data_IF_249877739416
#
_entry.id   IF_249877739416
#
_cell.length_a   1.000
_cell.length_b   1.000
_cell.length_c   1.000
_cell.angle_alpha   90.00
_cell.angle_beta   90.00
_cell.angle_gamma   90.00
#
_symmetry.space_group_name_H-M   'P 1'
#
loop_
_entity.id
_entity.type
_entity.pdbx_description
1 polymer ?
#
# COMPACT_ATOMS: atom_id res chain seq x y z
N UNK A 1 21.16 -8.92 4.85
CA UNK A 1 21.42 -10.10 3.51
C UNK A 1 21.62 -9.59 2.58
N UNK A 2 22.66 -9.78 1.62
CA UNK A 2 22.38 -8.61 0.61
C UNK A 2 22.04 -9.52 -0.63
N UNK A 3 21.01 -8.45 -1.53
CA UNK A 3 20.23 -8.75 -2.31
C UNK A 3 21.33 -9.75 -3.83
N UNK A 4 21.12 -10.96 -4.16
CA UNK A 4 21.52 -12.15 -4.67
C UNK A 4 21.69 -11.30 -5.96
N UNK A 5 22.77 -11.72 -6.88
CA UNK A 5 23.19 -10.62 -7.87
C UNK A 5 22.73 -10.96 -9.49
N UNK A 6 21.47 -12.13 -9.13
CA UNK A 6 20.77 -12.27 -10.48
C UNK A 6 19.37 -11.59 -10.38
N UNK A 7 18.90 -10.83 -9.03
CA UNK A 7 17.75 -10.33 -9.19
C UNK A 7 18.33 -8.77 -9.11
N UNK A 8 19.07 -8.18 -9.58
CA UNK A 8 19.91 -6.48 -9.83
C UNK A 8 20.06 -6.87 -11.21
N UNK A 9 20.60 -7.90 -12.42
CA UNK A 9 20.68 -8.10 -13.49
C UNK A 9 19.85 -8.07 -14.69
N UNK A 10 20.10 -6.82 -15.61
CA UNK A 10 18.86 -6.96 -16.58
C UNK A 10 19.73 -7.38 -17.74
N UNK A 11 18.97 -8.06 -18.78
CA UNK A 11 19.38 -8.64 -19.91
C UNK A 11 19.63 -7.45 -20.75
N UNK A 12 21.07 -6.89 -21.67
CA UNK A 12 21.51 -5.90 -21.98
C UNK A 12 21.76 -4.43 -21.78
N UNK A 13 21.58 -3.37 -22.49
CA UNK A 13 22.10 -2.57 -21.64
C UNK A 13 20.85 -1.76 -21.08
N UNK A 14 20.80 -1.44 -19.82
CA UNK A 14 19.78 -0.51 -19.19
C UNK A 14 19.40 0.87 -19.31
N UNK A 15 18.17 0.95 -19.18
CA UNK A 15 17.77 2.54 -19.07
C UNK A 15 18.18 3.07 -17.97
N UNK A 16 18.25 2.49 -17.02
CA UNK A 16 18.71 3.32 -15.40
C UNK A 16 19.45 2.08 -14.44
N UNK A 17 20.34 2.34 -14.59
CA UNK A 17 21.39 1.42 -13.50
C UNK A 17 22.01 2.51 -12.27
N UNK A 18 21.93 1.71 -11.06
CA UNK A 18 22.72 2.58 -9.90
C UNK A 18 23.03 1.44 -9.15
N UNK A 19 24.28 1.59 -8.67
CA UNK A 19 25.37 0.87 -8.05
C UNK A 19 26.33 1.42 -7.28
N UNK A 20 25.86 0.64 -6.20
CA UNK A 20 26.65 0.77 -4.79
C UNK A 20 26.19 2.44 -4.18
N UNK A 21 25.19 2.65 -4.29
CA UNK A 21 24.66 4.00 -4.01
C UNK A 21 24.44 4.44 -2.84
N UNK A 22 25.32 5.67 -2.08
CA UNK A 22 25.54 6.34 -0.72
C UNK A 22 25.17 7.50 -0.75
N UNK A 23 23.93 7.63 -0.17
CA UNK A 23 23.44 9.37 0.65
C UNK A 23 23.40 9.19 1.30
N UNK A 24 24.39 10.36 2.33
CA UNK A 24 24.47 10.74 3.49
C UNK A 24 23.88 12.24 3.58
N UNK A 25 23.39 12.70 4.57
CA UNK A 25 22.89 14.04 5.45
C UNK A 25 23.61 14.44 6.47
N UNK A 26 24.38 15.89 6.73
CA UNK A 26 24.55 16.19 7.88
C UNK A 26 23.37 17.03 8.55
N UNK A 27 23.25 15.98 9.40
CA UNK A 27 22.23 16.39 10.44
C UNK A 27 23.01 17.67 11.93
N UNK A 28 22.74 18.96 11.71
CA UNK A 28 23.47 19.65 12.92
C UNK A 28 22.37 19.42 13.92
N UNK A 29 23.18 18.80 15.15
CA UNK A 29 22.73 18.78 16.27
C UNK A 29 22.19 20.38 17.08
N UNK A 30 21.31 20.52 17.26
CA UNK A 30 20.72 22.07 18.02
C UNK A 30 21.61 23.38 18.06
N UNK A 31 20.85 23.97 16.99
CA UNK A 31 21.39 25.80 16.50
C UNK A 31 21.26 26.32 17.84
N UNK A 32 22.18 26.30 18.36
CA UNK A 32 22.27 27.46 19.69
C UNK A 32 21.50 28.92 19.26
N UNK A 33 20.07 28.88 19.81
CA UNK A 33 19.06 29.74 19.24
C UNK A 33 19.64 31.38 19.51
N UNK A 34 20.65 31.05 20.32
CA UNK A 34 21.17 33.14 21.31
C UNK A 34 22.36 33.19 21.36
N UNK A 35 23.15 34.36 20.69
CA UNK A 35 24.45 35.43 21.01
C UNK A 35 24.90 34.68 22.52
N UNK A 36 24.47 34.36 23.45
CA UNK A 36 24.14 34.23 24.96
C UNK A 36 24.85 32.99 24.98
N UNK A 37 23.94 31.73 24.17
CA UNK A 37 24.21 30.37 24.98
C UNK A 37 25.68 29.99 24.01
N UNK A 38 25.79 31.11 22.61
CA UNK A 38 27.75 31.03 21.92
C UNK A 38 28.43 31.39 23.00
N UNK A 39 28.23 32.50 23.85
CA UNK A 39 29.41 33.31 24.80
C UNK A 39 29.33 32.03 26.05
N UNK A 40 28.39 31.22 26.65
CA UNK A 40 28.44 30.83 27.82
C UNK A 40 29.35 29.39 27.42
N UNK A 41 29.10 28.74 26.43
CA UNK A 41 29.80 27.40 25.82
C UNK A 41 30.64 27.77 24.62
N UNK A 42 31.61 28.58 24.54
CA UNK A 42 32.57 28.88 23.19
C UNK A 42 33.25 27.62 23.39
N UNK A 43 33.38 26.52 23.65
CA UNK A 43 34.09 24.97 23.45
C UNK A 43 33.33 23.73 22.89
N UNK A 44 31.56 24.31 22.75
CA UNK A 44 30.95 22.81 22.71
C UNK A 44 30.75 22.79 21.36
N UNK A 45 31.49 21.80 20.76
CA UNK A 45 31.86 21.31 19.53
C UNK A 45 30.19 20.98 19.04
N UNK A 46 30.02 21.52 18.04
CA UNK A 46 28.91 21.12 17.43
C UNK A 46 29.10 19.38 17.12
N UNK A 47 28.17 18.55 17.67
CA UNK A 47 28.85 17.10 17.34
C UNK A 47 27.36 16.94 15.71
N UNK A 48 27.89 17.36 14.55
CA UNK A 48 27.27 16.72 13.35
C UNK A 48 26.93 15.20 13.45
N UNK A 49 25.47 14.72 13.70
CA UNK A 49 24.90 13.76 13.22
C UNK A 49 24.23 13.22 11.49
N UNK A 50 25.52 12.50 11.27
CA UNK A 50 25.39 11.78 10.02
C UNK A 50 24.53 10.82 9.54
N UNK A 51 23.30 11.11 9.30
CA UNK A 51 21.50 10.86 8.57
C UNK A 51 22.53 9.68 7.17
N UNK A 52 22.40 8.62 7.41
CA UNK A 52 22.92 7.75 5.91
C UNK A 52 21.73 7.11 5.58
N UNK A 53 20.84 8.17 4.66
CA UNK A 53 19.73 8.39 3.83
C UNK A 53 19.60 6.96 3.07
N UNK A 54 20.54 6.38 2.47
CA UNK A 54 21.23 5.29 1.19
C UNK A 54 22.06 4.52 1.40
N UNK A 55 22.34 3.40 1.47
CA UNK A 55 22.94 2.63 2.30
C UNK A 55 23.48 1.62 0.98
N UNK A 56 24.40 1.75 0.10
CA UNK A 56 24.27 0.53 -1.25
C UNK A 56 23.46 0.19 -1.82
N UNK A 57 23.06 0.79 -2.48
CA UNK A 57 22.08 0.33 -3.27
C UNK A 57 22.22 0.21 -4.60
N UNK A 58 21.82 -0.58 -5.33
CA UNK A 58 22.28 -1.60 -6.77
C UNK A 58 20.43 -1.74 -7.27
N UNK A 59 20.69 -1.58 -8.44
CA UNK A 59 19.69 -1.87 -9.29
C UNK A 59 19.77 -1.98 -10.78
N UNK A 60 18.92 -2.27 -11.43
CA UNK A 60 19.31 -1.88 -13.23
C UNK A 60 17.84 -1.89 -13.42
N UNK A 61 17.30 -1.16 -14.59
CA UNK A 61 15.70 -0.75 -15.02
C UNK A 61 16.54 -1.20 -16.48
N UNK A 62 15.90 -2.18 -17.28
CA UNK A 62 15.37 -2.66 -18.44
C UNK A 62 14.50 -1.31 -19.02
N UNK A 63 14.90 -0.98 -20.77
CA UNK A 63 14.07 -0.12 -21.66
C UNK A 63 12.82 -0.84 -21.54
N UNK A 64 11.71 0.19 -21.72
CA UNK A 64 10.43 -0.52 -21.48
C UNK A 64 10.00 -0.74 -20.45
N UNK A 65 11.01 -0.88 -19.33
CA UNK A 65 10.43 -2.00 -17.96
C UNK A 65 9.59 -0.46 -17.19
N UNK A 66 8.38 -1.15 -16.43
CA UNK A 66 7.72 -0.40 -15.49
C UNK A 66 8.13 -0.95 -14.07
N UNK A 67 9.19 -0.01 -13.53
CA UNK A 67 9.89 -0.63 -12.37
C UNK A 67 9.41 0.26 -10.61
N UNK A 68 8.88 -0.60 -9.77
CA UNK A 68 8.09 -0.22 -8.78
C UNK A 68 9.34 0.39 -7.65
N UNK A 69 9.45 1.51 -6.98
CA UNK A 69 10.02 1.51 -5.67
C UNK A 69 9.66 1.70 -4.42
N UNK A 70 8.93 0.35 -3.58
CA UNK A 70 8.33 0.73 -2.49
C UNK A 70 9.06 0.73 -1.20
N UNK A 71 8.19 1.25 -0.19
CA UNK A 71 9.31 1.21 1.13
C UNK A 71 8.37 1.97 1.88
N UNK A 72 8.37 2.18 3.32
CA UNK A 72 8.21 2.82 4.24
C UNK A 72 8.04 4.54 4.49
N UNK A 73 7.36 5.30 4.68
CA UNK A 73 7.50 6.45 5.25
C UNK A 73 8.98 6.56 5.94
N UNK A 74 10.06 7.96 5.34
CA UNK A 74 11.74 7.98 5.59
C UNK A 74 12.05 6.38 5.57
N UNK A 75 11.97 5.52 4.67
CA UNK A 75 12.73 4.49 3.96
C UNK A 75 13.84 5.10 2.53
N UNK A 76 13.81 6.15 2.43
CA UNK A 76 14.81 6.74 1.42
C UNK A 76 14.11 6.87 -0.01
N UNK A 77 12.74 6.14 -0.13
CA UNK A 77 12.51 6.25 -1.51
C UNK A 77 12.57 7.98 -2.48
N UNK A 78 11.95 9.18 -1.60
CA UNK A 78 12.00 10.26 -2.58
C UNK A 78 13.70 10.79 -2.57
N UNK A 79 14.48 10.21 -1.42
CA UNK A 79 16.05 10.68 -1.39
C UNK A 79 16.70 9.75 -3.01
N UNK A 80 15.96 8.68 -3.00
CA UNK A 80 16.55 8.01 -4.31
C UNK A 80 15.71 8.31 -5.21
N UNK A 81 14.57 8.51 -5.62
CA UNK A 81 14.62 9.17 -6.95
C UNK A 81 14.78 11.06 -6.61
N UNK A 82 15.48 12.00 -5.96
CA UNK A 82 15.88 12.58 -6.36
C UNK A 82 17.76 12.82 -6.71
N UNK A 83 18.41 11.56 -6.24
CA UNK A 83 19.68 11.17 -6.28
C UNK A 83 19.61 10.79 -8.01
N UNK A 84 18.32 9.61 -8.36
CA UNK A 84 18.61 9.43 -9.75
C UNK A 84 17.96 10.68 -10.94
N UNK A 85 17.42 11.35 -10.60
CA UNK A 85 16.96 13.08 -11.25
C UNK A 85 18.00 13.82 -11.23
N UNK A 86 19.60 13.36 -10.52
CA UNK A 86 20.66 14.16 -10.30
C UNK A 86 20.62 15.76 -9.87
N UNK A 87 19.33 16.02 -8.54
CA UNK A 87 18.99 16.83 -7.66
C UNK A 87 19.95 16.32 -6.61
N UNK A 88 20.19 15.47 -6.37
CA UNK A 88 20.68 15.16 -5.23
C UNK A 88 22.38 14.29 -5.39
N UNK A 89 23.58 15.04 -5.41
CA UNK A 89 24.57 14.36 -5.58
C UNK A 89 25.06 13.21 -4.76
N UNK A 90 25.35 12.29 -5.07
CA UNK A 90 25.44 10.81 -4.50
C UNK A 90 26.80 11.25 -3.63
N UNK A 91 27.38 10.28 -2.78
CA UNK A 91 28.51 10.51 -1.86
C UNK A 91 29.16 9.14 -2.69
N UNK A 92 28.74 8.11 -2.72
CA UNK A 92 29.40 7.09 -3.44
C UNK A 92 28.94 6.40 -4.19
N UNK A 93 29.03 5.33 -5.24
CA UNK A 93 28.83 4.64 -6.36
C UNK A 93 28.40 5.68 -7.56
N UNK A 94 27.70 4.90 -8.48
CA UNK A 94 27.39 5.28 -9.69
C UNK A 94 25.70 5.83 -10.04
N UNK A 95 25.64 6.31 -10.97
CA UNK A 95 24.10 5.96 -11.49
C UNK A 95 23.98 6.63 -13.17
N UNK A 96 23.96 5.54 -13.88
CA UNK A 96 23.70 5.45 -15.45
C UNK A 96 22.19 5.69 -15.68
N UNK A 97 22.34 6.80 -16.63
CA UNK A 97 21.32 7.19 -17.31
C UNK A 97 21.42 7.24 -19.08
N UNK A 98 20.92 6.76 -19.43
CA UNK A 98 20.77 6.05 -21.18
C UNK A 98 19.45 6.67 -22.00
N UNK A 99 19.19 7.70 -22.03
CA UNK A 99 18.28 8.57 -22.21
C UNK A 99 18.01 9.78 -21.77
N UNK A 100 16.26 10.30 -22.42
CA UNK A 100 16.26 11.68 -22.08
C UNK A 100 15.39 10.96 -20.82
N UNK A 101 15.36 11.93 -19.32
CA UNK A 101 15.26 11.54 -17.97
C UNK A 101 14.00 12.94 -17.95
N UNK A 102 12.63 12.28 -17.69
CA UNK A 102 11.84 13.63 -16.91
C UNK A 102 10.93 13.13 -15.54
N UNK A 103 11.02 13.99 -14.87
CA UNK A 103 10.91 13.83 -13.35
C UNK A 103 9.82 14.50 -13.09
N UNK A 104 8.69 13.78 -12.18
CA UNK A 104 7.58 13.83 -11.77
C UNK A 104 7.54 13.88 -10.10
N UNK A 105 8.79 14.73 -9.22
CA UNK A 105 9.01 14.43 -8.12
C UNK A 105 8.02 15.09 -7.40
N UNK A 106 7.67 16.30 -7.76
CA UNK A 106 7.24 17.52 -6.69
C UNK A 106 6.07 17.70 -7.39
N UNK A 107 4.87 17.54 -7.87
CA UNK A 107 3.73 18.08 -8.54
C UNK A 107 3.82 19.86 -8.54
N UNK A 108 3.85 20.60 -9.40
CA UNK A 108 3.61 22.20 -9.29
C UNK A 108 4.45 22.75 -8.78
N UNK A 109 6.04 22.23 -8.89
CA UNK A 109 6.86 22.61 -8.53
C UNK A 109 7.41 23.63 -9.79
N UNK A 110 7.90 24.82 -9.78
CA UNK A 110 7.71 25.96 -10.75
C UNK A 110 6.45 26.49 -10.87
N UNK A 111 5.50 26.04 -10.46
CA UNK A 111 4.29 27.13 -10.65
C UNK A 111 4.08 28.56 -10.41
N UNK A 112 4.27 29.39 -10.65
CA UNK A 112 3.92 30.78 -10.27
C UNK A 112 2.44 31.16 -9.90
N UNK A 113 2.19 31.44 -8.72
CA UNK A 113 0.24 31.51 -8.08
C UNK A 113 -0.07 32.83 -9.15
N UNK A 114 0.82 33.80 -9.63
CA UNK A 114 0.56 35.05 -9.79
C UNK A 114 0.02 34.89 -11.42
N UNK A 115 0.61 34.21 -11.71
CA UNK A 115 0.24 33.78 -13.32
C UNK A 115 -0.79 32.93 -13.28
N UNK A 116 -1.32 33.21 -14.83
CA UNK A 116 -2.83 32.40 -15.52
C UNK A 116 -2.30 30.66 -16.28
N UNK A 117 -2.92 29.64 -16.03
CA UNK A 117 -3.10 28.84 -16.63
C UNK A 117 -1.48 28.69 -17.85
N UNK A 118 -2.29 29.65 -18.88
CA UNK A 118 -1.19 29.14 -19.82
C UNK A 118 -0.05 29.50 -20.02
N UNK A 119 0.29 30.81 -19.03
CA UNK A 119 1.79 31.09 -18.57
C UNK A 119 2.75 29.74 -17.54
N UNK A 120 1.55 29.38 -16.44
CA UNK A 120 2.21 28.15 -16.14
C UNK A 120 2.80 26.80 -16.54
N UNK A 121 1.60 26.64 -17.58
CA UNK A 121 1.66 25.43 -18.52
C UNK A 121 2.79 25.43 -19.41
N UNK A 122 3.17 26.33 -19.90
CA UNK A 122 4.34 26.81 -20.70
C UNK A 122 5.82 26.74 -19.89
N UNK A 123 5.77 27.41 -18.63
CA UNK A 123 6.66 27.78 -17.98
C UNK A 123 7.25 25.78 -17.33
N UNK A 124 6.27 25.75 -16.85
CA UNK A 124 6.53 23.76 -16.43
C UNK A 124 6.85 22.98 -17.39
N UNK A 125 6.21 23.15 -18.77
CA UNK A 125 6.55 22.83 -19.76
C UNK A 125 8.11 22.42 -20.17
N UNK A 126 8.54 23.86 -20.32
CA UNK A 126 9.76 23.80 -20.12
C UNK A 126 10.52 23.41 -19.77
N UNK A 127 10.26 23.99 -17.95
CA UNK A 127 11.05 22.77 -17.42
C UNK A 127 11.25 21.96 -17.21
N UNK A 128 10.63 21.23 -17.74
CA UNK A 128 10.61 19.80 -17.60
C UNK A 128 11.29 18.97 -19.48
N UNK A 129 11.53 20.17 -20.22
CA UNK A 129 12.54 19.98 -21.30
C UNK A 129 11.51 20.04 -22.53
N UNK A 130 10.42 20.32 -22.49
CA UNK A 130 9.88 21.11 -23.68
C UNK A 130 10.63 22.39 -24.19
N UNK A 131 10.82 22.35 -25.45
CA UNK A 131 10.59 23.78 -26.42
C UNK A 131 9.58 24.81 -26.04
N UNK A 132 9.84 26.35 -26.10
CA UNK A 132 9.08 27.02 -25.87
C UNK A 132 7.59 26.90 -27.08
N UNK A 133 8.22 26.31 -27.95
CA UNK A 133 6.77 26.17 -28.92
C UNK A 133 6.14 25.01 -28.86
N UNK A 134 6.80 23.78 -28.40
CA UNK A 134 6.01 22.80 -27.89
C UNK A 134 5.14 23.04 -26.93
N UNK A 135 5.41 23.55 -25.46
CA UNK A 135 4.85 24.01 -24.59
C UNK A 135 3.46 24.54 -24.90
N UNK A 136 3.61 26.00 -25.87
CA UNK A 136 2.40 26.37 -25.98
C UNK A 136 1.83 25.65 -26.95
N UNK A 137 2.08 24.30 -28.00
CA UNK A 137 0.96 23.76 -28.41
C UNK A 137 0.84 22.57 -28.08
N UNK A 138 1.26 22.45 -27.07
CA UNK A 138 0.12 21.19 -26.16
C UNK A 138 -0.21 21.88 -25.02
N UNK A 139 -0.69 23.05 -25.39
CA UNK A 139 -1.40 23.75 -23.89
C UNK A 139 -2.92 23.28 -24.14
N UNK A 140 -3.52 23.08 -25.30
CA UNK A 140 -4.66 23.14 -25.19
C UNK A 140 -4.69 21.45 -25.17
N UNK A 141 -4.47 20.41 -25.30
CA UNK A 141 -4.44 18.88 -24.12
C UNK A 141 -3.94 18.99 -23.03
N UNK A 142 -3.67 19.92 -22.36
CA UNK A 142 -2.91 19.84 -20.89
C UNK A 142 -4.44 20.73 -20.58
N UNK A 143 -4.68 22.02 -21.09
CA UNK A 143 -6.29 22.18 -20.11
C UNK A 143 -7.26 21.06 -20.61
N UNK A 144 -7.90 20.42 -21.63
CA UNK A 144 -8.69 19.09 -21.94
C UNK A 144 -8.45 18.01 -20.88
N UNK A 145 -7.21 17.23 -20.74
CA UNK A 145 -6.74 16.51 -19.93
C UNK A 145 -7.21 16.86 -18.18
N UNK A 146 -6.62 18.55 -17.97
CA UNK A 146 -6.93 18.47 -16.73
C UNK A 146 -8.50 18.92 -16.32
N UNK A 147 -9.32 19.07 -17.61
CA UNK A 147 -10.75 19.55 -16.96
C UNK A 147 -10.48 20.63 -16.40
N UNK A 148 -10.22 21.41 -17.04
CA UNK A 148 -10.32 23.27 -16.42
C UNK A 148 -10.37 24.49 -17.74
N UNK A 149 -10.96 24.15 -18.75
CA UNK A 149 -11.30 25.24 -19.76
C UNK A 149 -11.90 26.31 -19.03
N UNK A 150 -12.90 26.07 -18.53
CA UNK A 150 -13.62 26.87 -17.41
C UNK A 150 -12.99 28.19 -16.73
N UNK A 151 -11.61 27.73 -16.23
CA UNK A 151 -10.80 27.90 -15.79
C UNK A 151 -9.39 28.44 -16.08
N UNK A 152 -9.34 28.14 -17.20
CA UNK A 152 -8.03 29.18 -18.05
C UNK A 152 -7.73 30.24 -17.98
N UNK A 153 -8.21 31.79 -17.70
CA UNK A 153 -8.42 32.62 -17.62
C UNK A 153 -7.68 33.12 -16.01
N UNK A 154 -8.26 32.43 -15.32
CA UNK A 154 -7.50 32.42 -13.55
C UNK A 154 -6.25 32.12 -13.56
N UNK A 155 -5.81 33.03 -12.61
CA UNK A 155 -5.13 33.34 -11.54
C UNK A 155 -4.83 31.66 -11.16
N UNK A 156 -3.52 31.23 -10.93
CA UNK A 156 -3.19 30.08 -10.19
C UNK A 156 -3.87 29.83 -8.47
N UNK A 157 -3.69 31.27 -8.00
CA UNK A 157 -3.65 31.26 -6.73
C UNK A 157 -5.50 31.58 -6.42
N UNK A 158 -6.25 31.40 -7.23
CA UNK A 158 -7.63 30.72 -7.26
C UNK A 158 -7.94 29.16 -7.38
N UNK A 159 -6.83 29.02 -7.99
CA UNK A 159 -7.22 27.23 -8.53
C UNK A 159 -7.59 26.68 -7.05
N UNK A 160 -8.19 25.72 -6.64
CA UNK A 160 -8.34 24.82 -5.42
C UNK A 160 -6.78 23.64 -5.46
N UNK A 161 -6.65 23.15 -4.69
CA UNK A 161 -5.56 22.12 -4.75
C UNK A 161 -5.91 21.08 -5.72
N UNK A 162 -7.04 20.46 -5.87
CA UNK A 162 -7.33 19.56 -6.80
C UNK A 162 -6.95 19.89 -8.22
N UNK A 163 -7.32 21.35 -8.53
CA UNK A 163 -6.93 22.14 -9.77
C UNK A 163 -5.69 22.06 -10.18
N UNK A 164 -4.48 22.26 -8.98
CA UNK A 164 -3.75 22.57 -8.83
C UNK A 164 -2.66 21.46 -9.33
N UNK A 165 -2.83 20.29 -9.06
CA UNK A 165 -2.63 18.81 -9.37
C UNK A 165 -3.05 18.07 -10.30
N UNK A 166 -4.13 18.52 -10.77
CA UNK A 166 -4.72 18.02 -12.09
C UNK A 166 -3.81 18.91 -13.32
N UNK A 167 -3.91 19.90 -12.95
CA UNK A 167 -2.89 21.10 -14.08
C UNK A 167 -1.18 20.37 -14.24
N UNK A 168 -1.10 20.00 -12.77
CA UNK A 168 1.08 19.45 -12.89
C UNK A 168 0.77 18.13 -13.62
N UNK A 169 -0.42 17.62 -13.36
CA UNK A 169 -0.09 16.02 -13.88
C UNK A 169 -0.34 16.25 -15.60
N UNK A 170 -1.63 16.90 -15.68
CA UNK A 170 -1.29 17.03 -16.73
C UNK A 170 -0.25 17.81 -18.17
N UNK A 171 0.46 18.74 -17.43
CA UNK A 171 1.53 19.17 -18.20
C UNK A 171 2.56 17.34 -18.40
N UNK A 172 2.77 17.29 -17.14
CA UNK A 172 3.95 16.09 -16.87
C UNK A 172 3.91 14.93 -17.92
N UNK A 173 2.14 14.58 -18.48
CA UNK A 173 2.11 13.52 -18.51
C UNK A 173 2.36 13.70 -20.96
N UNK A 174 2.34 15.11 -20.68
CA UNK A 174 2.57 15.57 -22.18
C UNK A 174 4.50 15.90 -22.88
N UNK A 175 5.21 15.18 -21.21
CA UNK A 175 6.45 15.20 -21.94
C UNK A 175 7.05 14.07 -22.40
N UNK A 176 7.71 14.24 -23.75
CA UNK A 176 8.47 12.92 -23.93
C UNK A 176 9.47 12.95 -23.82
N UNK A 177 9.90 12.08 -22.86
CA UNK A 177 10.62 11.30 -22.04
C UNK A 177 11.23 10.15 -23.08
N UNK A 178 12.23 9.12 -22.60
CA UNK A 178 12.53 8.29 -22.86
C UNK A 178 12.58 7.31 -21.16
N UNK A 179 12.82 7.99 -20.23
CA UNK A 179 12.85 7.54 -19.00
C UNK A 179 11.88 8.52 -18.13
N UNK A 180 10.86 7.80 -17.32
CA UNK A 180 9.64 8.71 -16.34
C UNK A 180 10.02 8.42 -15.00
N UNK A 181 10.50 9.48 -14.37
CA UNK A 181 10.44 9.03 -12.53
C UNK A 181 9.53 9.59 -12.22
N UNK A 182 8.60 9.03 -11.42
CA UNK A 182 6.97 9.50 -10.92
C UNK A 182 7.26 9.10 -9.14
N UNK A 183 6.60 10.42 -8.65
CA UNK A 183 6.68 10.29 -7.28
C UNK A 183 5.30 10.50 -6.42
N UNK A 184 4.82 9.18 -6.03
CA UNK A 184 3.87 8.96 -5.15
C UNK A 184 2.38 9.68 -5.93
N UNK A 185 2.54 10.08 -7.01
CA UNK A 185 0.93 11.16 -8.18
C UNK A 185 -0.03 10.35 -8.00
N UNK A 186 -0.48 9.17 -8.26
CA UNK A 186 -1.73 8.39 -8.11
C UNK A 186 -2.92 8.49 -7.57
N UNK A 187 -2.67 9.04 -6.47
CA UNK A 187 -3.59 9.75 -5.33
C UNK A 187 -4.28 10.87 -5.57
N UNK A 188 -4.43 11.26 -6.75
CA UNK A 188 -4.28 12.82 -7.24
C UNK A 188 -6.10 13.22 -8.09
N UNK A 189 -6.57 14.14 -7.37
CA UNK A 189 -8.19 14.36 -7.72
C UNK A 189 -9.12 13.44 -7.63
N UNK A 190 -10.22 13.80 -7.82
CA UNK A 190 -11.47 12.60 -7.32
C UNK A 190 -11.27 11.32 -8.37
N UNK A 191 -12.51 10.55 -8.34
CA UNK A 191 -11.96 9.03 -8.34
C UNK A 191 -12.19 8.67 -10.50
N UNK A 192 -12.90 10.06 -11.00
CA UNK A 192 -12.93 10.05 -12.06
C UNK A 192 -11.92 10.61 -13.20
N UNK A 193 -10.82 11.53 -12.30
CA UNK A 193 -9.64 11.54 -13.08
C UNK A 193 -8.60 10.76 -12.35
N UNK A 194 -8.62 10.17 -11.40
CA UNK A 194 -7.33 9.11 -10.66
C UNK A 194 -7.42 8.03 -12.29
N UNK A 195 -8.87 7.78 -12.92
CA UNK A 195 -9.02 6.50 -13.56
C UNK A 195 -8.70 7.00 -14.64
N UNK A 196 -8.34 8.08 -15.29
CA UNK A 196 -7.99 9.17 -16.57
C UNK A 196 -6.38 8.83 -16.29
N UNK A 197 -6.13 9.11 -15.33
CA UNK A 197 -4.27 8.62 -14.67
C UNK A 197 -3.82 7.11 -14.99
N UNK A 198 -4.70 6.11 -14.72
CA UNK A 198 -4.42 4.93 -14.76
C UNK A 198 -4.60 4.54 -16.25
N UNK A 199 -5.26 5.04 -16.93
CA UNK A 199 -5.40 4.92 -18.43
C UNK A 199 -4.03 4.94 -19.16
N UNK A 200 -3.47 6.83 -18.61
CA UNK A 200 -2.19 6.90 -19.20
C UNK A 200 -1.40 5.98 -19.11
N UNK A 201 -1.07 5.62 -17.73
CA UNK A 201 -0.22 4.96 -17.54
C UNK A 201 0.09 3.47 -17.83
N UNK A 202 -1.55 2.80 -18.37
CA UNK A 202 -2.00 1.53 -18.47
C UNK A 202 -0.99 1.63 -20.78
N UNK A 203 -1.68 3.06 -21.24
CA UNK A 203 -1.39 3.30 -22.13
C UNK A 203 0.69 3.17 -22.74
N UNK A 204 1.08 4.45 -21.59
CA UNK A 204 2.63 4.10 -21.47
C UNK A 204 3.21 2.72 -21.46
N UNK A 205 3.01 1.96 -20.65
CA UNK A 205 3.17 0.69 -20.65
C UNK A 205 3.18 -0.27 -21.74
N UNK A 206 2.11 -0.01 -22.22
CA UNK A 206 1.72 -0.52 -23.77
C UNK A 206 2.75 -0.32 -25.28
N UNK A 207 3.11 1.37 -24.61
CA UNK A 207 4.05 2.03 -25.57
C UNK A 207 5.56 1.45 -25.43
N UNK A 208 5.72 0.79 -23.88
CA UNK A 208 6.65 0.18 -23.83
C UNK A 208 7.83 1.12 -22.77
N UNK A 209 7.27 2.43 -22.48
CA UNK A 209 8.32 3.33 -21.97
C UNK A 209 8.52 3.01 -20.93
N UNK A 210 9.65 3.48 -20.40
CA UNK A 210 10.38 2.91 -18.84
C UNK A 210 10.20 3.98 -18.27
N UNK A 211 9.77 3.78 -16.99
CA UNK A 211 9.41 4.37 -15.86
C UNK A 211 9.61 3.68 -14.64
N UNK A 212 10.07 4.71 -13.97
CA UNK A 212 10.32 4.18 -11.97
C UNK A 212 9.34 4.77 -10.94
N UNK A 213 8.67 3.91 -10.75
CA UNK A 213 6.99 4.61 -9.86
C UNK A 213 7.70 4.41 -8.75
N UNK A 214 7.60 5.54 -8.05
CA UNK A 214 7.71 5.76 -6.37
C UNK A 214 6.21 5.60 -5.70
N UNK A 215 6.31 4.94 -4.80
CA UNK A 215 4.52 4.62 -4.02
C UNK A 215 4.75 4.20 -2.75
N UNK A 216 3.89 4.45 -2.07
CA UNK A 216 3.25 3.02 -0.73
C UNK A 216 2.26 2.25 -1.29
N UNK A 217 1.53 2.99 -2.12
CA UNK A 217 0.63 2.09 -3.22
C UNK A 217 0.80 0.81 -3.18
N UNK A 218 0.34 -0.36 -2.93
CA UNK A 218 0.52 -1.98 -3.17
C UNK A 218 -0.50 -2.56 -4.38
N UNK A 219 -1.62 -2.03 -4.13
CA UNK A 219 -2.50 -2.26 -5.47
C UNK A 219 -1.87 -1.59 -6.75
N UNK A 220 -1.52 -0.29 -6.99
CA UNK A 220 -0.69 0.44 -8.30
C UNK A 220 0.23 -0.42 -8.14
N UNK A 221 1.31 -0.72 -7.52
CA UNK A 221 2.92 -1.77 -7.83
C UNK A 221 2.33 -2.97 -8.57
N UNK A 222 1.38 -3.93 -8.24
CA UNK A 222 1.09 -5.08 -8.47
C UNK A 222 0.28 -4.92 -9.97
N UNK A 223 -0.28 -3.46 -9.98
CA UNK A 223 -1.46 -3.31 -11.49
C UNK A 223 -0.09 -3.64 -12.61
N UNK A 224 0.57 -2.30 -12.31
CA UNK A 224 1.61 -1.54 -13.26
C UNK A 224 2.77 -2.08 -13.60
N UNK A 225 3.48 -2.16 -12.49
CA UNK A 225 4.79 -2.64 -12.18
C UNK A 225 4.95 -3.94 -12.65
N UNK A 226 6.29 -4.08 -14.06
CA UNK A 226 7.15 -5.35 -14.19
C UNK A 226 7.83 -6.37 -12.86
N UNK A 227 9.02 -5.30 -12.86
CA UNK A 227 9.54 -5.54 -11.09
C UNK A 227 9.50 -4.39 -10.13
N UNK A 228 9.38 -4.85 -8.92
CA UNK A 228 9.59 -4.16 -8.02
C UNK A 228 11.13 -3.92 -7.17
N UNK A 229 11.10 -2.80 -6.08
CA UNK A 229 12.64 -3.00 -5.58
C UNK A 229 11.74 -2.40 -3.79
N UNK A 230 11.79 -3.25 -2.82
CA UNK A 230 11.43 -3.15 -1.25
C UNK A 230 12.62 -1.86 -0.91
N UNK A 231 12.45 -1.11 -0.65
CA UNK A 231 13.40 -0.16 0.14
C UNK A 231 12.76 0.18 1.97
N UNK A 232 14.17 -0.02 3.04
CA UNK A 232 13.82 -0.09 3.57
C UNK A 232 14.55 0.47 4.70
N UNK A 233 15.20 1.36 5.56
CA UNK A 233 16.20 2.02 6.20
C UNK A 233 16.80 2.47 5.33
N UNK A 234 17.19 2.76 3.92
CA UNK A 234 18.08 3.48 3.29
C UNK A 234 18.51 2.10 2.67
N UNK A 235 18.12 1.01 2.70
CA UNK A 235 18.59 -0.26 2.34
C UNK A 235 17.82 -1.26 1.36
N UNK A 236 18.34 -1.89 0.00
CA UNK A 236 17.72 -3.12 -0.52
C UNK A 236 17.21 -3.98 0.31
N UNK A 237 15.75 -4.18 0.35
CA UNK A 237 15.62 -5.34 1.00
C UNK A 237 15.53 -6.79 0.01
N UNK A 238 14.41 -6.41 -0.79
CA UNK A 238 14.30 -7.72 -2.22
C UNK A 238 14.23 -6.52 -3.29
N UNK A 239 14.07 -7.60 -4.72
CA UNK A 239 13.96 -6.72 -5.96
C UNK A 239 13.33 -8.14 -6.48
N UNK A 240 11.90 -7.90 -7.05
CA UNK A 240 11.21 -8.90 -8.08
C UNK A 240 10.22 -8.79 -8.35
N UNK A 241 9.07 -10.12 -8.40
CA UNK A 241 8.12 -9.96 -8.73
C UNK A 241 7.24 -8.97 -7.84
N UNK A 242 6.08 -7.94 -8.64
CA UNK A 242 5.48 -6.80 -7.78
C UNK A 242 4.81 -7.18 -6.15
N UNK A 243 4.11 -8.99 -6.42
CA UNK A 243 3.34 -9.20 -5.40
C UNK A 243 3.70 -9.97 -4.44
N UNK A 244 5.50 -10.58 -4.58
CA UNK A 244 6.12 -10.71 -3.77
C UNK A 244 6.85 -9.83 -2.63
N UNK A 245 7.30 -8.75 -3.57
CA UNK A 245 7.45 -7.15 -2.74
C UNK A 245 6.57 -6.65 -2.32
N UNK A 246 5.30 -6.78 -2.79
CA UNK A 246 4.06 -6.57 -1.61
C UNK A 246 3.82 -6.77 -0.46
N UNK A 247 3.77 -8.42 -1.27
CA UNK A 247 3.89 -9.09 0.33
C UNK A 247 4.95 -8.65 1.66
N UNK A 248 6.05 -8.55 0.98
CA UNK A 248 7.47 -8.68 1.82
C UNK A 248 6.97 -7.11 2.57
N UNK A 249 6.43 -6.32 1.96
CA UNK A 249 6.00 -4.75 2.10
C UNK A 249 5.70 -4.87 3.36
N UNK A 250 4.44 -5.54 3.27
CA UNK A 250 3.42 -5.50 4.32
C UNK A 250 3.69 -6.47 5.65
N UNK A 251 4.33 -7.80 5.67
CA UNK A 251 4.74 -8.36 6.05
C UNK A 251 6.05 -7.59 7.38
N UNK A 252 6.98 -6.72 7.19
CA UNK A 252 7.67 -5.71 6.99
C UNK A 252 6.97 -4.51 7.90
N UNK A 253 5.84 -4.23 7.19
CA UNK A 253 4.90 -2.58 7.54
C UNK A 253 4.44 -3.24 9.06
N UNK A 254 3.72 -4.37 9.19
CA UNK A 254 3.09 -4.76 10.26
C UNK A 254 3.58 -5.98 10.94
N UNK A 255 4.94 -6.34 10.55
CA UNK A 255 5.40 -8.01 11.17
C UNK A 255 5.28 -6.99 12.16
N UNK A 256 6.03 -5.91 12.18
CA UNK A 256 6.84 -5.01 13.67
C UNK A 256 5.82 -4.37 14.42
N UNK A 257 4.57 -4.32 13.99
CA UNK A 257 2.99 -3.96 14.70
C UNK A 257 2.54 -5.15 14.98
N UNK A 258 2.72 -6.60 14.52
CA UNK A 258 2.53 -7.73 15.17
C UNK A 258 3.52 -8.49 15.95
N UNK A 259 4.45 -7.26 16.34
CA UNK A 259 4.92 -7.79 17.56
C UNK A 259 4.10 -8.06 18.60
N UNK A 260 3.49 -9.56 19.71
CA UNK A 260 3.04 -9.74 20.47
C UNK A 260 2.64 -8.69 21.85
N UNK A 261 3.56 -7.64 21.45
CA UNK A 261 3.41 -6.33 22.33
C UNK A 261 2.27 -5.17 22.24
N UNK A 262 1.52 -5.43 21.25
CA UNK A 262 0.17 -4.34 21.35
C UNK A 262 -1.22 -5.24 22.19
N UNK A 263 -0.60 -5.19 24.20
CA UNK A 263 -1.48 -5.41 24.73
C UNK A 263 -2.00 -4.41 24.93
N UNK A 264 -2.24 -3.19 23.83
CA UNK A 264 -3.71 -2.04 24.38
C UNK A 264 -5.03 -2.14 23.67
N UNK A 265 -4.95 -3.64 22.86
CA UNK A 265 -6.76 -4.49 23.12
C UNK A 265 -6.51 -4.93 24.25
N UNK A 266 -7.26 -4.15 25.36
CA UNK A 266 -7.36 -4.66 26.72
C UNK A 266 -7.14 -6.05 26.70
N UNK A 267 -6.37 -6.65 27.19
CA UNK A 267 -6.04 -8.35 27.56
C UNK A 267 -7.34 -8.65 28.56
N UNK A 268 -8.38 -8.11 28.43
CA UNK A 268 -9.39 -8.63 29.26
C UNK A 268 -10.06 -9.92 28.79
N UNK A 269 -9.45 -11.27 29.57
CA UNK A 269 -9.92 -12.27 29.20
C UNK A 269 -10.95 -12.35 30.48
N UNK A 270 -12.17 -13.00 29.63
CA UNK A 270 -13.24 -13.30 30.42
C UNK A 270 -13.88 -14.26 30.58
N UNK A 271 -14.80 -15.02 31.75
CA UNK A 271 -15.05 -16.61 31.82
C UNK A 271 -15.06 -16.96 33.06
N UNK A 272 -15.31 -18.29 32.80
CA UNK A 272 -14.99 -18.63 34.44
C UNK A 272 -13.15 -19.95 34.00
N UNK A 273 -13.00 -20.12 32.89
CA UNK A 273 -11.72 -20.46 32.68
C UNK A 273 -11.13 -22.06 32.77
N UNK A 274 -12.54 -22.95 32.74
CA UNK A 274 -12.32 -24.10 32.39
C UNK A 274 -12.21 -24.37 31.38
N UNK A 275 -11.74 -23.54 30.53
CA UNK A 275 -10.94 -23.82 29.17
C UNK A 275 -10.49 -23.06 29.01
N UNK A 276 -8.88 -22.81 28.11
CA UNK A 276 -8.18 -21.24 27.77
C UNK A 276 -7.78 -21.55 26.41
N UNK A 277 -8.30 -20.42 25.30
CA UNK A 277 -7.25 -20.44 24.21
C UNK A 277 -5.71 -19.73 24.87
N UNK A 278 -4.55 -21.19 24.37
CA UNK A 278 -3.34 -21.39 24.59
C UNK A 278 -2.56 -20.55 23.95
N UNK A 279 -3.00 -20.24 22.28
CA UNK A 279 -1.98 -20.03 21.35
C UNK A 279 -2.94 -19.77 20.00
N UNK A 280 -3.06 -18.82 18.89
CA UNK A 280 -3.34 -18.77 17.70
C UNK A 280 -2.62 -18.42 16.50
N UNK A 281 -2.58 -19.54 15.56
CA UNK A 281 -1.72 -19.27 14.43
C UNK A 281 -2.42 -19.29 13.11
N UNK A 282 -2.05 -18.88 11.69
CA UNK A 282 -2.56 -18.91 10.41
C UNK A 282 -1.53 -19.74 10.09
N UNK A 283 -2.41 -20.95 9.11
CA UNK A 283 -1.70 -21.87 8.57
C UNK A 283 -1.41 -23.17 9.57
N UNK A 284 -0.98 -24.15 8.69
CA UNK A 284 -0.21 -25.61 9.63
C UNK A 284 0.55 -25.44 10.30
N UNK A 285 1.33 -24.93 10.45
CA UNK A 285 2.91 -24.82 11.07
C UNK A 285 2.58 -23.67 11.89
N UNK A 286 2.68 -24.07 13.32
CA UNK A 286 2.32 -23.06 14.29
C UNK A 286 3.69 -22.08 14.47
N UNK A 287 4.81 -22.76 14.07
CA UNK A 287 6.06 -22.13 14.01
C UNK A 287 6.43 -21.32 13.02
N UNK A 288 5.75 -21.32 11.73
CA UNK A 288 5.30 -20.28 11.33
C UNK A 288 4.48 -18.92 11.46
N UNK A 289 4.88 -18.52 11.86
CA UNK A 289 3.91 -16.76 12.47
C UNK A 289 3.78 -16.06 11.18
N UNK A 290 3.16 -17.06 10.28
CA UNK A 290 2.48 -16.31 9.03
C UNK A 290 1.46 -14.52 9.87
N UNK A 291 2.03 -13.58 9.71
CA UNK A 291 1.18 -12.45 9.48
C UNK A 291 0.31 -11.68 8.32
N UNK A 292 0.51 -12.59 7.50
CA UNK A 292 0.15 -11.95 5.75
C UNK A 292 -0.98 -12.91 5.03
N UNK A 293 -2.40 -12.91 5.05
CA UNK A 293 -2.69 -13.93 4.34
C UNK A 293 -3.16 -13.52 2.89
N UNK A 294 -3.11 -13.84 1.84
CA UNK A 294 -3.83 -13.58 0.67
C UNK A 294 -5.18 -13.75 0.23
N UNK A 295 -5.40 -12.53 -0.25
CA UNK A 295 -7.17 -12.54 -0.92
C UNK A 295 -7.21 -13.83 -2.01
N UNK A 296 -8.46 -14.38 -1.70
CA UNK A 296 -8.82 -15.95 -3.17
C UNK A 296 -7.90 -16.68 -2.82
N UNK A 297 -7.54 -16.80 -1.35
CA UNK A 297 -6.43 -18.35 -1.33
C UNK A 297 -7.18 -18.92 -0.06
N UNK A 298 -6.71 -20.27 0.10
CA UNK A 298 -7.66 -21.25 1.27
C UNK A 298 -6.78 -20.49 2.69
N UNK A 299 -7.75 -19.75 3.57
CA UNK A 299 -7.20 -19.39 5.16
C UNK A 299 -7.84 -20.02 5.77
N UNK A 300 -6.49 -20.94 6.56
CA UNK A 300 -7.00 -21.63 8.06
C UNK A 300 -6.27 -21.24 9.17
N UNK A 301 -7.42 -20.56 10.36
CA UNK A 301 -7.03 -19.90 11.35
C UNK A 301 -7.08 -21.37 12.32
N UNK A 302 -6.22 -21.53 13.24
CA UNK A 302 -6.30 -22.85 14.23
C UNK A 302 -5.66 -22.13 15.49
N UNK A 303 -6.33 -22.44 16.31
CA UNK A 303 -6.74 -22.68 17.64
C UNK A 303 -6.24 -23.42 18.74
N UNK A 304 -5.11 -23.23 19.37
CA UNK A 304 -4.98 -24.45 20.75
C UNK A 304 -5.69 -23.97 22.06
N UNK A 305 -6.29 -24.73 22.37
CA UNK A 305 -7.34 -25.00 23.38
C UNK A 305 -6.37 -25.96 24.64
N UNK A 306 -5.98 -25.23 26.11
CA UNK A 306 -6.09 -25.75 27.03
C UNK A 306 -7.26 -26.35 27.97
N UNK A 307 -7.67 -27.37 28.34
CA UNK A 307 -8.67 -27.74 29.29
C UNK A 307 -8.16 -27.72 30.98
N UNK A 308 -8.38 -26.69 31.33
CA UNK A 308 -8.17 -26.94 33.03
C UNK A 308 -9.52 -27.75 33.96
N UNK A 309 -10.64 -28.11 33.47
CA UNK A 309 -11.82 -28.80 34.01
C UNK A 309 -12.18 -29.99 33.16
N UNK A 310 -12.93 -31.01 33.11
CA UNK A 310 -13.87 -31.59 32.41
C UNK A 310 -14.89 -30.35 31.55
N UNK A 311 -14.72 -30.60 30.27
CA UNK A 311 -15.61 -29.96 29.35
C UNK A 311 -16.45 -30.78 28.49
N UNK A 312 -17.84 -30.69 28.55
CA UNK A 312 -18.45 -31.27 27.65
C UNK A 312 -18.98 -30.35 26.36
N UNK A 313 -18.78 -30.35 25.21
CA UNK A 313 -19.47 -30.06 24.06
C UNK A 313 -19.30 -28.52 23.70
N UNK A 314 -17.91 -28.02 24.31
CA UNK A 314 -17.37 -26.62 23.98
C UNK A 314 -17.93 -25.74 22.77
N UNK A 315 -18.55 -25.31 22.60
CA UNK A 315 -18.50 -24.01 21.28
C UNK A 315 -17.80 -23.48 21.21
N UNK A 316 -16.75 -23.50 20.11
CA UNK A 316 -15.71 -22.45 19.73
C UNK A 316 -15.89 -21.42 18.94
N UNK A 317 -15.58 -20.28 18.80
CA UNK A 317 -15.87 -19.37 18.28
C UNK A 317 -15.39 -18.68 17.78
N UNK A 318 -14.94 -18.07 16.39
CA UNK A 318 -14.44 -17.14 15.75
C UNK A 318 -15.01 -15.62 15.34
N UNK A 319 -14.74 -14.71 16.00
CA UNK A 319 -15.25 -13.06 15.48
C UNK A 319 -13.65 -12.61 14.54
N UNK A 320 -13.97 -12.40 13.05
CA UNK A 320 -12.63 -11.32 12.78
C UNK A 320 -13.05 -9.90 12.78
N UNK A 321 -12.52 -8.83 13.10
CA UNK A 321 -12.68 -7.66 13.15
C UNK A 321 -11.89 -7.16 12.06
N UNK A 322 -12.53 -6.07 11.61
CA UNK A 322 -12.00 -4.81 10.83
C UNK A 322 -10.73 -3.89 11.50
N UNK A 323 -10.04 -2.95 11.33
CA UNK A 323 -9.56 -2.05 11.87
C UNK A 323 -10.36 -1.14 12.69
N UNK A 324 -11.80 -0.59 12.25
CA UNK A 324 -12.62 -0.36 12.60
C UNK A 324 -13.49 -0.90 13.77
N UNK A 325 -12.92 -2.05 13.46
CA UNK A 325 -13.97 -2.97 15.21
C UNK A 325 -15.15 -3.70 14.81
N UNK A 326 -15.18 -3.63 13.40
CA UNK A 326 -16.68 -3.70 12.88
C UNK A 326 -16.54 -5.57 12.54
N UNK A 327 -17.49 -6.58 13.39
CA UNK A 327 -17.29 -7.77 12.49
C UNK A 327 -17.64 -7.79 11.30
N UNK A 328 -16.77 -8.73 10.68
CA UNK A 328 -16.60 -9.30 9.06
C UNK A 328 -16.85 -10.71 9.04
N UNK A 329 -16.37 -11.42 9.47
CA UNK A 329 -16.68 -12.73 9.90
C UNK A 329 -16.60 -14.12 10.95
N UNK A 330 -17.69 -13.97 11.53
CA UNK A 330 -18.01 -15.13 12.78
C UNK A 330 -18.05 -16.69 12.33
N UNK A 331 -17.38 -17.56 13.02
CA UNK A 331 -17.70 -18.38 12.36
C UNK A 331 -17.77 -19.44 13.94
N UNK A 332 -18.54 -20.43 14.03
CA UNK A 332 -18.59 -21.40 15.19
C UNK A 332 -18.61 -22.76 14.44
N UNK A 333 -17.91 -23.74 16.25
CA UNK A 333 -18.12 -25.19 15.27
C UNK A 333 -19.20 -25.80 15.37
N UNK A 334 -20.33 -24.85 16.05
CA UNK A 334 -21.85 -25.21 16.09
C UNK A 334 -22.14 -25.37 14.62
N UNK A 335 -21.89 -24.58 13.90
CA UNK A 335 -22.66 -24.40 12.41
C UNK A 335 -22.46 -25.74 11.83
N UNK A 336 -21.12 -26.39 11.92
CA UNK A 336 -20.56 -27.24 10.54
C UNK A 336 -20.82 -28.95 11.28
N UNK A 337 -20.82 -29.02 13.20
CA UNK A 337 -20.80 -30.23 13.59
C UNK A 337 -22.38 -29.39 15.24
N UNK A 338 -22.74 -30.66 15.05
CA UNK A 338 -23.97 -30.73 16.09
C UNK A 338 -22.82 -31.24 17.59
N UNK A 339 -21.82 -31.85 17.84
CA UNK A 339 -21.28 -31.95 19.14
C UNK A 339 -19.45 -31.95 18.62
N UNK A 340 -18.39 -31.35 19.42
CA UNK A 340 -17.49 -31.51 19.38
C UNK A 340 -16.63 -32.39 20.28
N UNK A 341 -17.42 -33.28 21.21
CA UNK A 341 -16.93 -33.89 22.15
C UNK A 341 -16.98 -33.76 23.55
N UNK A 342 -16.58 -34.35 24.67
CA UNK A 342 -16.00 -34.38 26.00
C UNK A 342 -14.68 -34.16 25.54
N UNK A 343 -13.83 -33.33 26.21
CA UNK A 343 -12.36 -33.11 26.91
C UNK A 343 -11.97 -33.59 28.45
N UNK A 344 -11.16 -33.64 28.37
CA UNK A 344 -10.63 -34.19 30.30
C UNK A 344 -9.83 -32.86 30.47
N UNK A 345 -9.42 -32.83 31.94
CA UNK A 345 -8.61 -31.86 32.40
C UNK A 345 -7.15 -32.11 32.31
N UNK A 346 -6.41 -31.25 31.48
CA UNK A 346 -5.57 -31.14 31.05
C UNK A 346 -4.83 -31.72 29.53
N UNK A 347 -6.32 -31.48 28.73
CA UNK A 347 -6.23 -31.87 27.47
C UNK A 347 -6.18 -30.81 27.13
N UNK A 348 -5.27 -30.88 25.54
CA UNK A 348 -5.07 -30.10 24.58
C UNK A 348 -6.18 -30.30 23.15
N UNK A 349 -6.61 -29.27 22.64
CA UNK A 349 -7.08 -29.51 21.17
C UNK A 349 -7.04 -28.26 20.52
N UNK A 350 -6.80 -28.64 19.05
CA UNK A 350 -6.69 -27.37 18.31
C UNK A 350 -7.73 -27.56 17.09
N UNK A 351 -8.85 -26.37 17.44
CA UNK A 351 -10.02 -26.04 16.46
C UNK A 351 -9.40 -24.97 15.44
N UNK A 352 -9.49 -25.62 13.88
CA UNK A 352 -9.07 -25.06 12.76
C UNK A 352 -10.56 -24.20 12.34
N UNK A 353 -10.76 -23.49 11.87
CA UNK A 353 -11.58 -22.88 10.75
C UNK A 353 -10.69 -22.43 9.40
N UNK A 354 -11.65 -23.09 8.93
CA UNK A 354 -10.98 -23.09 7.06
C UNK A 354 -11.82 -22.53 6.06
N UNK A 355 -11.51 -21.36 5.43
CA UNK A 355 -11.98 -21.02 4.56
C UNK A 355 -12.12 -20.02 3.63
N UNK A 356 -12.39 -19.86 2.18
CA UNK A 356 -11.79 -19.28 0.94
C UNK A 356 -11.52 -17.99 1.83
N UNK A 357 -10.44 -16.91 1.71
CA UNK A 357 -9.94 -15.72 1.84
C UNK A 357 -10.99 -14.50 0.95
N UNK A 358 -11.79 -14.29 1.39
CA UNK A 358 -12.65 -13.28 0.30
C UNK A 358 -12.77 -11.91 1.03
N UNK A 359 -11.67 -11.65 1.85
CA UNK A 359 -11.26 -10.45 3.07
C UNK A 359 -11.34 -9.45 2.06
N UNK A 360 -11.56 -8.30 2.28
CA UNK A 360 -11.18 -7.32 1.35
C UNK A 360 -9.36 -6.72 1.87
N UNK A 361 -8.85 -6.33 1.11
CA UNK A 361 -7.22 -6.28 1.75
C UNK A 361 -7.31 -4.93 2.82
N UNK A 362 -6.93 -5.41 3.89
CA UNK A 362 -7.07 -4.68 5.57
C UNK A 362 -6.31 -5.78 5.97
N UNK A 363 -6.40 -5.27 7.80
CA UNK A 363 -6.03 -5.83 9.14
C UNK A 363 -6.99 -6.22 9.77
N UNK A 364 -6.90 -7.44 9.96
CA UNK A 364 -7.57 -8.30 11.03
C UNK A 364 -7.49 -8.71 12.46
N UNK A 365 -8.33 -8.44 12.89
CA UNK A 365 -7.92 -9.54 14.31
C UNK A 365 -9.18 -10.25 14.49
N UNK A 366 -8.59 -11.48 15.00
CA UNK A 366 -9.42 -12.59 16.05
C UNK A 366 -10.27 -12.43 17.28
N UNK A 367 -11.16 -12.35 17.68
CA UNK A 367 -11.47 -12.61 18.69
C UNK A 367 -12.06 -14.10 18.80
N UNK A 368 -11.66 -15.23 19.58
CA UNK A 368 -12.01 -15.94 20.22
C UNK A 368 -12.71 -16.24 21.33
N UNK A 369 -14.04 -17.11 21.18
CA UNK A 369 -14.92 -17.28 22.34
C UNK A 369 -15.23 -18.74 22.17
N UNK A 370 -14.79 -19.43 23.83
CA UNK A 370 -15.01 -20.56 24.20
C UNK A 370 -16.29 -20.69 24.77
N UNK A 371 -17.43 -21.51 24.47
CA UNK A 371 -18.89 -21.27 26.08
C UNK A 371 -18.87 -22.64 26.02
N UNK A 372 -19.72 -22.82 26.73
CA UNK A 372 -20.25 -24.16 27.26
C UNK A 372 -21.50 -24.37 26.36
N UNK A 373 -22.25 -25.24 26.20
CA UNK A 373 -23.47 -26.19 25.35
C UNK A 373 -24.13 -24.96 25.94
N UNK A 374 -24.69 -24.45 24.63
CA UNK A 374 -25.92 -23.36 24.91
C UNK A 374 -25.75 -22.24 23.91
N UNK A 375 -26.89 -21.81 24.24
CA UNK A 375 -27.40 -20.42 23.68
C UNK A 375 -26.12 -19.31 24.19
N UNK A 376 -25.00 -18.62 23.85
CA UNK A 376 -24.38 -17.61 24.10
C UNK A 376 -24.00 -16.59 25.32
N UNK A 377 -24.30 -16.99 26.72
CA UNK A 377 -24.26 -16.45 27.92
C UNK A 377 -23.03 -17.06 28.97
N UNK A 378 -22.78 -18.38 28.42
CA UNK A 378 -22.24 -18.85 29.54
C UNK A 378 -20.45 -19.26 28.42
N UNK A 379 -19.82 -18.00 29.23
CA UNK A 379 -18.69 -18.13 28.25
C UNK A 379 -17.10 -18.94 29.28
N UNK A 380 -16.65 -19.69 28.86
CA UNK A 380 -15.86 -19.89 29.48
C UNK A 380 -14.20 -19.60 29.12
N UNK A 381 -13.88 -18.75 27.87
CA UNK A 381 -13.03 -17.96 27.95
C UNK A 381 -13.16 -17.36 26.67
N UNK A 382 -13.07 -16.02 26.85
CA UNK A 382 -12.86 -14.81 25.83
C UNK A 382 -11.42 -14.27 25.63
N UNK A 383 -10.98 -14.21 24.61
CA UNK A 383 -9.82 -14.05 24.25
C UNK A 383 -9.82 -12.90 22.78
N UNK A 384 -9.45 -11.81 23.31
CA UNK A 384 -8.94 -10.71 22.75
C UNK A 384 -7.52 -10.25 22.65
N UNK A 385 -7.21 -10.93 21.45
CA UNK A 385 -4.94 -10.76 21.23
C UNK A 385 -4.94 -11.53 20.72
N UNK A 386 -3.03 -11.88 20.31
CA UNK A 386 -2.47 -12.71 20.24
C UNK A 386 -2.55 -13.35 18.82
N UNK A 387 -3.20 -12.79 17.99
CA UNK A 387 -3.27 -12.57 16.49
C UNK A 387 -3.22 -11.37 15.92
N UNK A 388 -2.70 -10.90 15.02
CA UNK A 388 -3.28 -9.65 13.92
C UNK A 388 -2.74 -10.40 12.29
N UNK A 389 -3.79 -10.27 11.23
CA UNK A 389 -2.57 -10.58 10.27
C UNK A 389 -3.79 -9.54 9.38
N UNK A 390 -2.68 -9.50 8.51
CA UNK A 390 -3.61 -8.34 7.06
C UNK A 390 -3.82 -9.51 6.15
N UNK A 391 -4.36 -9.18 5.36
CA UNK A 391 -5.27 -9.57 3.80
C UNK A 391 -4.60 -8.81 2.99
N UNK A 392 -3.71 -9.95 1.84
CA UNK A 392 -2.88 -8.70 0.51
C UNK A 392 -3.79 -9.31 -0.30
N UNK A 393 -4.10 -7.91 -1.77
CA UNK A 393 -4.94 -8.28 -2.41
C UNK A 393 -4.95 -6.94 -2.81
N UNK A 394 -5.63 -6.60 -4.36
CA UNK A 394 -6.11 -5.15 -4.90
C UNK A 394 -7.44 -5.21 -4.26
N UNK A 395 -7.98 -4.02 -4.05
CA UNK A 395 -9.19 -3.42 -3.51
C UNK A 395 -9.79 -2.86 -4.96
N UNK A 396 -11.23 -3.96 -5.21
CA UNK A 396 -11.57 -2.98 -6.49
C UNK A 396 -12.66 -2.65 -6.44
N UNK A 397 -13.46 -2.41 -5.21
CA UNK A 397 -15.10 -2.49 -5.26
C UNK A 397 -15.68 -1.45 -3.81
N UNK A 398 -14.19 -1.18 -2.50
CA UNK A 398 -14.11 -0.31 -1.14
C UNK A 398 -15.39 -0.94 -0.46
N UNK A 399 -15.57 -2.80 -0.88
CA UNK A 399 -16.69 -3.57 0.23
C UNK A 399 -15.69 -4.27 1.16
N UNK A 400 -16.51 -4.73 1.88
CA UNK A 400 -15.42 -5.29 2.99
C UNK A 400 -15.51 -6.59 2.85
N UNK A 401 -15.60 -7.70 1.84
CA UNK A 401 -15.71 -8.99 1.29
C UNK A 401 -15.90 -8.97 -0.13
N UNK A 402 -14.99 -9.40 -0.81
CA UNK A 402 -14.99 -9.35 -2.31
C UNK A 402 -16.04 -10.91 -2.50
N UNK A 403 -16.87 -11.02 -3.44
CA UNK A 403 -17.45 -12.20 -3.93
C UNK A 403 -16.80 -12.56 -5.27
N UNK A 404 -16.43 -13.60 -6.00
CA UNK A 404 -16.26 -13.75 -7.32
C UNK A 404 -17.91 -13.64 -7.89
N UNK A 405 -18.24 -12.77 -8.61
CA UNK A 405 -19.47 -12.39 -9.24
C UNK A 405 -18.97 -12.77 -10.78
N UNK A 406 -20.06 -13.86 -11.33
CA UNK A 406 -20.24 -14.19 -12.94
C UNK A 406 -21.00 -12.85 -13.17
N UNK A 407 -20.70 -12.35 -14.20
CA UNK A 407 -21.68 -11.62 -15.42
C UNK A 407 -21.95 -12.16 -16.34
N UNK A 408 -23.25 -12.79 -16.81
CA UNK A 408 -23.27 -13.07 -18.21
C UNK A 408 -24.59 -11.86 -18.50
N UNK A 409 -23.89 -11.17 -19.47
CA UNK A 409 -24.37 -9.94 -20.26
C UNK A 409 -25.24 -10.73 -21.76
N UNK A 410 -26.83 -10.55 -21.09
CA UNK A 410 -27.83 -10.90 -22.71
C UNK A 410 -28.20 -10.29 -23.65
N UNK A 411 -27.49 -9.98 -24.79
CA UNK A 411 -27.64 -8.50 -25.62
C UNK A 411 -28.88 -8.91 -26.49
N UNK A 412 -30.46 -8.68 -26.21
CA UNK A 412 -31.39 -8.64 -27.39
C UNK A 412 -32.77 -8.53 -26.06
N UNK A 413 -33.25 -7.43 -26.61
CA UNK A 413 -34.53 -6.89 -25.93
C UNK A 413 -35.02 -7.09 -24.66
N UNK A 414 -34.81 -7.13 -23.69
CA UNK A 414 -35.52 -6.82 -22.87
C UNK A 414 -36.84 -6.30 -22.87
N UNK A 415 -38.29 -6.99 -22.51
CA UNK A 415 -39.19 -6.63 -22.10
C UNK A 415 -39.77 -6.28 -21.41
N UNK A 416 -39.33 -4.99 -19.98
CA UNK A 416 -39.80 -4.96 -18.86
C UNK A 416 -41.51 -5.71 -19.06
N UNK A 417 -41.53 -6.16 -17.58
CA UNK A 417 -42.76 -7.11 -17.24
C UNK A 417 -43.90 -6.05 -17.67
N UNK A 418 -45.06 -6.26 -18.33
CA UNK A 418 -46.33 -5.52 -18.52
C UNK A 418 -46.52 -5.29 -16.91
N UNK A 419 -46.82 -4.22 -16.83
CA UNK A 419 -47.52 -3.97 -15.55
C UNK A 419 -48.57 -4.50 -14.79
N UNK A 420 -48.21 -5.10 -13.80
CA UNK A 420 -49.57 -5.77 -12.94
C UNK A 420 -50.43 -4.42 -12.85
N UNK A 421 -51.82 -4.86 -13.83
CA UNK A 421 -52.88 -4.03 -13.81
C UNK A 421 -52.96 -4.64 -11.83
N UNK A 422 -53.94 -3.35 -11.36
CA UNK A 422 -54.33 -3.55 -9.97
C UNK A 422 -55.49 -4.54 -9.66
N UNK A 423 -55.66 -5.59 -9.50
CA UNK A 423 -56.51 -6.25 -9.69
C UNK A 423 -58.07 -5.84 -9.50
N UNK A 424 -59.04 -5.20 -10.31
CA UNK A 424 -59.89 -4.72 -10.20
C UNK A 424 -61.32 -5.28 -8.97
N UNK A 425 -61.52 -4.13 -8.69
CA UNK A 425 -62.50 -4.26 -7.16
C UNK A 425 -64.13 -4.63 -7.37
N UNK A 426 -64.01 -5.90 -7.36
CA UNK A 426 -65.77 -6.27 -7.92
C UNK A 426 -66.38 -6.07 -6.63
N UNK A 427 -67.28 -5.49 -6.58
CA UNK A 427 -68.80 -5.32 -6.26
C UNK A 427 -69.31 -5.98 -4.77
#
# INVERSE_FOLDING_TARGET
MTVPAEQTAVQGRPALAAQGVHKRFKIPEERSHTLKERALHPLRRSRNEELHALKDISFAVAPGEFFGIVGRNGSGKSTLLKCLAGIYRIDEGSIWCNGRMSTFIELGVGFNPDLAAYENVALNGIMLGLSPKEARARYQRVIEFAELEEFQDLKLKNYSSGMHVRLAFSVAIQVDADILLIDEVLAVGDAAFQQKCFDVFNRMREEGRTIVFVTHDMGAVTRFCHRAMLLERGKTVTIGDPRDVADRYLEIAFGRAVGYEDADIGSARMGDGAARVSDVWLGDDPTERRAVAPQSEPLTLKVLVTFNTEVLDPAVSMTLLNDQRQPVVVATTTQDREETGGFQEGERAVFAFSFHNMLAPGRYHPILTITHRGEGLDVIDRFTGGLSFVVSGMTSSGGMVEIPVQTEVTRGGYAPPSEIQPAGGGR
#
